data_IF_063184372949
#
_entry.id   IF_063184372949
#
_cell.length_a   1.000
_cell.length_b   1.000
_cell.length_c   1.000
_cell.angle_alpha   90.00
_cell.angle_beta   90.00
_cell.angle_gamma   90.00
#
_symmetry.space_group_name_H-M   'P 1'
#
loop_
_entity.id
_entity.type
_entity.pdbx_description
1 polymer ?
#
# COMPACT_ATOMS: atom_id res chain seq x y z
N UNK A 1 -9.30 3.49 -16.68
CA UNK A 1 -9.06 4.06 -15.31
C UNK A 1 -7.55 4.34 -15.56
N UNK A 2 -7.31 5.71 -14.50
CA UNK A 2 -5.67 5.92 -14.67
C UNK A 2 -5.44 5.72 -12.88
N UNK A 3 -4.49 4.83 -12.97
CA UNK A 3 -3.90 4.72 -11.27
C UNK A 3 -2.77 5.21 -11.07
N UNK A 4 -3.28 6.05 -9.81
CA UNK A 4 -1.53 6.91 -9.14
C UNK A 4 -0.96 6.40 -8.55
N UNK A 5 0.10 6.88 -8.10
CA UNK A 5 1.26 6.38 -6.99
C UNK A 5 2.02 7.98 -7.13
N UNK A 6 1.73 8.12 -5.94
CA UNK A 6 3.31 8.93 -5.37
C UNK A 6 4.19 8.59 -4.56
N UNK A 7 5.40 9.57 -4.97
CA UNK A 7 6.62 8.60 -4.74
C UNK A 7 7.30 9.14 -3.22
N UNK A 8 7.71 8.30 -2.87
CA UNK A 8 8.00 8.45 -1.28
C UNK A 8 9.51 9.24 -1.56
N UNK A 9 9.70 10.11 -0.42
CA UNK A 9 10.93 10.87 -0.54
C UNK A 9 12.04 10.05 -0.32
N UNK A 10 11.96 9.85 0.92
CA UNK A 10 12.60 8.52 1.82
C UNK A 10 12.12 7.29 2.22
N UNK A 11 12.66 6.38 2.76
CA UNK A 11 12.55 5.53 3.23
C UNK A 11 11.72 5.18 4.17
N UNK A 12 11.45 6.18 5.20
CA UNK A 12 10.19 6.28 6.04
C UNK A 12 9.21 7.03 5.69
N UNK A 13 8.94 7.17 4.37
CA UNK A 13 7.25 7.86 3.47
C UNK A 13 6.83 7.31 3.34
N UNK A 14 6.91 5.91 3.22
CA UNK A 14 5.71 4.84 2.20
C UNK A 14 4.74 4.75 2.81
N UNK A 15 4.47 4.57 4.42
CA UNK A 15 2.54 4.92 4.38
C UNK A 15 2.58 6.68 4.06
N UNK A 16 2.92 7.32 4.49
CA UNK A 16 2.41 8.58 3.94
C UNK A 16 2.09 8.53 2.58
N UNK A 17 3.21 8.40 1.18
CA UNK A 17 2.91 8.19 0.17
C UNK A 17 1.94 7.36 -0.03
N UNK A 18 1.73 6.39 0.50
CA UNK A 18 0.08 5.29 0.01
C UNK A 18 -0.95 6.17 0.93
N UNK A 19 -1.14 6.85 1.48
CA UNK A 19 -2.57 7.59 1.75
C UNK A 19 -2.18 8.77 0.64
N UNK A 20 -1.43 9.45 0.40
CA UNK A 20 -1.30 10.52 -0.45
C UNK A 20 -1.63 10.19 -1.91
N UNK A 21 -1.31 8.73 -2.51
CA UNK A 21 -2.11 8.24 -3.42
C UNK A 21 -3.31 8.02 -3.43
N UNK A 22 -3.79 7.52 -2.30
CA UNK A 22 -5.32 7.13 -2.30
C UNK A 22 -6.19 8.44 -2.25
N UNK A 23 -5.60 9.46 -1.45
CA UNK A 23 -6.22 10.92 -1.73
C UNK A 23 -6.08 11.44 -3.45
N UNK A 24 -5.13 11.37 -3.79
CA UNK A 24 -5.20 11.64 -5.24
C UNK A 24 -6.18 10.54 -6.09
N UNK A 25 -6.33 9.58 -5.77
CA UNK A 25 -7.18 8.64 -6.62
C UNK A 25 -9.00 9.01 -6.08
N UNK A 26 -9.12 9.33 -5.32
CA UNK A 26 -9.97 10.12 -4.73
C UNK A 26 -9.93 11.72 -5.49
N UNK A 27 -9.59 12.61 -6.02
CA UNK A 27 -9.82 13.56 -6.61
C UNK A 27 -9.49 14.60 -5.13
N UNK A 28 -8.24 14.11 -4.29
CA UNK A 28 -7.83 15.01 -3.15
C UNK A 28 -6.53 15.27 -3.63
N UNK A 29 -5.95 16.66 -3.49
CA UNK A 29 -4.25 16.43 -3.36
C UNK A 29 -3.95 17.45 -1.89
N UNK A 30 -3.12 16.06 -1.54
CA UNK A 30 -2.31 16.36 0.26
C UNK A 30 -0.98 15.79 -0.15
N UNK A 31 -0.28 16.68 0.20
CA UNK A 31 1.03 16.43 0.15
C UNK A 31 1.81 15.92 1.36
N UNK A 32 2.40 14.59 1.13
CA UNK A 32 3.50 13.72 1.78
C UNK A 32 3.60 14.29 3.81
N UNK A 33 4.51 15.64 3.16
CA UNK A 33 4.57 16.55 4.49
C UNK A 33 3.55 16.48 5.62
N UNK A 34 2.53 17.08 4.97
CA UNK A 34 0.96 16.84 5.53
C UNK A 34 0.25 15.64 6.48
N UNK A 35 0.81 14.85 5.88
CA UNK A 35 0.25 13.51 5.97
C UNK A 35 1.40 12.61 7.35
N UNK A 36 2.43 13.24 6.71
CA UNK A 36 3.66 12.74 7.80
C UNK A 36 3.33 13.22 9.03
N UNK A 37 2.67 14.78 9.25
CA UNK A 37 2.56 15.40 11.03
C UNK A 37 1.56 14.88 11.62
N UNK A 38 -0.03 14.77 10.49
CA UNK A 38 -0.95 13.89 11.02
C UNK A 38 -0.60 12.59 11.35
N UNK A 39 0.20 11.70 11.05
CA UNK A 39 0.53 10.64 11.08
C UNK A 39 1.58 9.94 12.60
N UNK A 40 2.25 11.40 12.68
CA UNK A 40 3.32 10.73 13.71
C UNK A 40 4.35 9.95 13.14
N UNK A 41 4.83 10.24 12.01
CA UNK A 41 5.85 9.56 11.31
C UNK A 41 7.47 10.24 11.99
N UNK A 42 7.68 9.30 12.25
CA UNK A 42 9.28 9.71 12.11
C UNK A 42 10.76 8.84 12.12
N UNK A 43 11.60 8.40 12.29
CA UNK A 43 12.60 7.75 11.50
C UNK A 43 12.59 6.18 11.62
N UNK A 44 11.62 5.59 12.45
CA UNK A 44 11.05 4.39 11.82
C UNK A 44 10.26 4.30 11.35
N UNK A 45 9.13 5.45 10.12
CA UNK A 45 8.55 5.38 9.44
C UNK A 45 7.11 5.62 10.00
N UNK A 46 5.78 5.19 9.65
CA UNK A 46 4.73 5.39 9.96
C UNK A 46 4.04 3.62 10.56
N UNK A 47 3.63 3.76 11.93
CA UNK A 47 3.00 2.27 12.41
C UNK A 47 1.34 2.93 11.57
N UNK A 48 0.88 1.46 11.85
CA UNK A 48 -0.44 1.39 11.03
C UNK A 48 -1.54 1.77 11.82
N UNK A 49 -1.49 2.13 13.66
CA UNK A 49 -2.47 3.00 14.23
C UNK A 49 -2.24 4.59 13.47
N UNK A 50 -0.74 5.00 13.52
CA UNK A 50 -0.57 6.55 12.50
C UNK A 50 -1.41 6.89 10.81
N UNK A 51 -0.96 5.63 10.32
CA UNK A 51 -1.84 5.69 8.89
C UNK A 51 -3.50 5.47 9.01
N UNK A 52 -3.58 4.89 10.04
CA UNK A 52 -5.39 5.21 10.62
C UNK A 52 -5.66 6.02 10.87
N UNK A 53 -4.93 6.60 11.89
CA UNK A 53 -5.56 7.99 12.29
C UNK A 53 -5.38 9.23 11.68
N UNK A 54 -4.03 9.50 10.46
CA UNK A 54 -4.34 10.19 9.39
C UNK A 54 -5.50 10.26 8.33
N UNK A 55 -5.56 8.65 7.86
CA UNK A 55 -6.98 8.47 7.08
C UNK A 55 -8.03 8.93 7.44
N UNK A 56 -8.47 8.95 8.90
CA UNK A 56 -9.69 9.13 9.74
C UNK A 56 -9.48 10.78 9.57
N UNK A 57 -8.51 11.61 10.18
CA UNK A 57 -8.35 12.66 9.77
C UNK A 57 -8.74 13.21 8.34
N UNK A 58 -8.55 12.50 7.63
CA UNK A 58 -8.67 12.95 6.03
C UNK A 58 -10.31 12.86 5.59
N UNK A 59 -11.10 12.32 6.45
CA UNK A 59 -12.58 12.30 5.84
C UNK A 59 -12.74 10.67 5.76
N UNK A 60 -11.68 9.41 5.57
CA UNK A 60 -11.81 8.08 5.54
C UNK A 60 -12.31 7.28 6.64
N UNK A 61 -13.47 6.26 6.29
CA UNK A 61 -13.16 5.34 7.50
C UNK A 61 -12.02 4.18 7.43
N UNK A 62 -11.50 3.82 8.55
CA UNK A 62 -10.51 3.05 7.83
C UNK A 62 -10.18 2.28 8.92
N UNK A 63 -10.25 1.05 8.44
CA UNK A 63 -9.86 -0.57 9.78
C UNK A 63 -8.57 -0.68 9.09
N UNK A 64 -8.43 -1.73 10.23
CA UNK A 64 -6.57 -2.27 10.16
C UNK A 64 -7.62 -3.90 9.56
N UNK A 65 -6.94 -4.72 8.94
CA UNK A 65 -7.45 -6.07 8.78
C UNK A 65 -6.54 -7.12 8.79
N UNK A 66 -6.46 -8.15 9.21
CA UNK A 66 -5.43 -9.51 8.97
C UNK A 66 -5.95 -10.45 8.60
N UNK A 67 -5.42 -11.15 7.96
CA UNK A 67 -6.15 -12.04 6.07
C UNK A 67 -4.95 -12.90 5.77
N UNK A 68 -5.08 -13.73 5.80
CA UNK A 68 -4.37 -15.08 4.82
C UNK A 68 -4.71 -14.72 3.09
N UNK A 69 -3.81 -15.16 2.33
CA UNK A 69 -3.82 -15.22 0.64
C UNK A 69 -5.31 -15.00 0.67
N UNK A 70 -6.13 -15.85 0.69
CA UNK A 70 -7.19 -16.00 0.14
C UNK A 70 -8.22 -14.75 0.68
N UNK A 71 -8.27 -14.10 1.61
CA UNK A 71 -8.90 -12.89 2.01
C UNK A 71 -8.26 -11.56 0.63
N UNK A 72 -7.42 -11.71 0.39
CA UNK A 72 -6.96 -11.25 -1.23
C UNK A 72 -7.90 -11.36 -2.22
N UNK A 73 -9.28 -12.19 -2.25
CA UNK A 73 -9.34 -12.57 -3.11
C UNK A 73 -11.26 -12.54 -2.55
N UNK A 74 -11.69 -11.90 -1.34
CA UNK A 74 -12.53 -11.47 -0.72
C UNK A 74 -12.78 -9.94 -1.72
N UNK A 75 -14.12 -9.78 -1.59
CA UNK A 75 -14.69 -8.59 -1.48
C UNK A 75 -14.26 -7.31 -0.25
N UNK A 76 -13.37 -6.76 -1.18
CA UNK A 76 -13.46 -5.19 0.16
C UNK A 76 -13.13 -4.12 -1.02
N UNK A 77 -13.02 -3.27 0.13
CA UNK A 77 -12.96 -1.72 -0.67
C UNK A 77 -11.45 -1.76 -1.50
N UNK A 78 -11.47 -0.79 -2.47
CA UNK A 78 -10.11 -0.53 -3.17
C UNK A 78 -10.02 1.06 -3.42
N UNK A 79 -9.11 1.21 -3.60
CA UNK A 79 -7.48 1.06 -3.00
C UNK A 79 -7.99 1.12 -1.68
N UNK A 80 -6.80 -0.39 -1.73
CA UNK A 80 -6.32 -0.38 -0.06
C UNK A 80 -4.78 -0.28 0.58
N UNK A 81 -4.33 0.14 1.37
CA UNK A 81 -2.88 0.44 1.90
C UNK A 81 -2.53 -1.44 2.02
N UNK A 82 -1.45 -1.89 1.84
CA UNK A 82 -1.31 -3.42 2.41
C UNK A 82 0.18 -3.29 3.30
N UNK A 83 0.15 -3.62 4.43
CA UNK A 83 1.62 -3.61 4.73
C UNK A 83 2.41 -4.90 4.78
N UNK A 84 3.38 -4.92 4.10
CA UNK A 84 3.91 -5.90 3.37
C UNK A 84 5.66 -6.04 4.25
N UNK A 85 6.35 -7.41 4.28
CA UNK A 85 7.12 -7.89 4.76
C UNK A 85 8.12 -8.48 3.81
N UNK A 86 9.51 -8.22 3.12
CA UNK A 86 9.98 -8.27 2.02
C UNK A 86 11.35 -8.86 2.53
N UNK A 87 11.47 -10.65 2.42
CA UNK A 87 12.18 -11.17 2.50
C UNK A 87 12.00 -11.08 4.45
N UNK A 88 11.19 -11.42 4.93
CA UNK A 88 11.04 -11.28 6.09
C UNK A 88 11.62 -10.24 6.88
N UNK A 89 12.59 -9.14 6.47
CA UNK A 89 13.09 -8.09 6.79
C UNK A 89 12.70 -6.96 6.15
N UNK A 90 11.80 -6.57 5.60
CA UNK A 90 11.58 -4.92 5.12
C UNK A 90 10.31 -4.81 5.17
N UNK A 91 9.84 -4.05 6.18
CA UNK A 91 9.08 -3.56 6.50
C UNK A 91 8.26 -2.44 5.81
N UNK A 92 6.77 -2.53 4.71
CA UNK A 92 6.91 -1.82 3.59
C UNK A 92 5.46 -1.45 3.32
N UNK A 93 4.86 -0.43 2.89
CA UNK A 93 3.79 -0.29 2.60
C UNK A 93 3.43 0.17 1.02
N UNK A 94 2.10 -0.76 0.16
CA UNK A 94 1.94 -0.36 -0.72
C UNK A 94 0.24 -0.26 -0.53
N UNK A 95 0.04 0.51 -2.04
CA UNK A 95 -1.32 0.53 -2.44
C UNK A 95 -1.96 -0.65 -3.45
N UNK A 96 -2.85 -1.28 -3.27
CA UNK A 96 -3.79 -2.43 -3.68
C UNK A 96 -4.64 -1.58 -4.70
N UNK A 97 -4.82 -1.02 -6.28
CA UNK A 97 -5.66 -0.78 -6.62
C UNK A 97 -6.62 -1.53 -7.10
N UNK A 98 -5.76 -2.80 -7.69
CA UNK A 98 -6.87 -3.94 -8.26
C UNK A 98 -5.81 -5.15 -7.98
N UNK A 99 -7.57 -6.46 -7.54
CA UNK A 99 -6.74 -7.44 -7.37
C UNK A 99 -8.21 -8.31 -8.03
N UNK A 100 -7.60 -9.26 -8.95
CA UNK A 100 -8.62 -10.21 -9.45
C UNK A 100 -7.89 -11.41 -9.56
N UNK A 101 -8.33 -12.60 -9.96
CA UNK A 101 -7.74 -13.96 -9.97
C UNK A 101 -6.49 -13.88 -11.10
N UNK A 102 -6.24 -12.91 -11.82
CA UNK A 102 -5.28 -13.06 -12.65
C UNK A 102 -3.99 -11.51 -12.80
N UNK A 103 -4.39 -10.77 -11.53
CA UNK A 103 -4.06 -9.73 -11.97
C UNK A 103 -4.14 -8.70 -10.48
N UNK A 104 -3.19 -8.07 -10.04
CA UNK A 104 -2.68 -7.49 -9.06
C UNK A 104 -2.05 -6.02 -9.78
N UNK A 105 -2.90 -4.93 -9.41
CA UNK A 105 -2.17 -3.66 -9.70
C UNK A 105 -2.07 -2.63 -8.40
N UNK A 106 -0.52 -2.73 -8.34
CA UNK A 106 -0.21 -2.06 -7.14
C UNK A 106 0.35 -0.22 -7.30
N UNK A 107 0.12 0.47 -6.48
CA UNK A 107 1.12 1.53 -5.89
C UNK A 107 2.30 1.30 -5.05
N UNK A 108 3.72 1.28 -5.65
CA UNK A 108 4.57 1.12 -4.61
C UNK A 108 4.98 2.31 -4.63
N UNK A 109 5.44 2.77 -3.34
CA UNK A 109 6.02 4.08 -3.02
C UNK A 109 7.16 4.41 -3.50
N UNK A 110 7.62 3.47 -3.51
CA UNK A 110 9.23 3.10 -4.13
C UNK A 110 9.75 2.66 -5.28
N UNK A 111 8.98 2.30 -6.13
CA UNK A 111 8.94 1.17 -7.17
C UNK A 111 8.06 2.45 -8.24
N UNK A 112 6.88 2.97 -8.10
CA UNK A 112 5.65 3.25 -9.44
C UNK A 112 4.54 1.92 -9.39
N UNK A 113 4.38 2.39 -10.39
CA UNK A 113 2.60 1.53 -10.70
C UNK A 113 3.42 -0.09 -11.17
N UNK A 114 2.82 -1.44 -10.75
CA UNK A 114 3.26 -2.56 -10.56
C UNK A 114 2.52 -2.96 -11.28
N UNK A 115 2.67 -4.09 -12.38
CA UNK A 115 1.36 -5.13 -12.66
C UNK A 115 1.85 -6.69 -12.52
N UNK A 116 1.00 -7.60 -11.39
CA UNK A 116 1.40 -8.71 -11.33
C UNK A 116 0.71 -9.55 -11.32
N UNK A 117 1.06 -10.89 -11.70
CA UNK A 117 0.29 -11.86 -11.41
C UNK A 117 -0.22 -12.29 -9.76
N UNK A 118 -1.10 -12.83 -8.96
CA UNK A 118 -0.93 -13.00 -7.60
C UNK A 118 -0.06 -13.48 -6.91
N UNK A 119 0.65 -14.75 -8.08
CA UNK A 119 1.84 -15.71 -7.36
C UNK A 119 2.75 -14.79 -7.51
N UNK A 120 3.34 -14.18 -8.18
CA UNK A 120 4.12 -12.63 -8.10
C UNK A 120 4.03 -12.41 -7.41
N UNK A 121 3.04 -11.36 -6.50
CA UNK A 121 2.81 -10.31 -5.76
C UNK A 121 3.19 -11.37 -4.31
N UNK A 122 3.05 -12.27 -3.90
CA UNK A 122 3.20 -13.29 -2.94
C UNK A 122 4.24 -13.84 -2.84
N UNK A 123 5.41 -13.62 -3.75
CA UNK A 123 6.51 -14.21 -3.92
C UNK A 123 6.92 -15.84 -4.20
N UNK A 124 5.78 -16.60 -4.92
CA UNK A 124 5.95 -17.72 -5.16
C UNK A 124 6.45 -17.90 -6.84
N UNK A 125 6.20 -17.45 -7.45
CA UNK A 125 7.25 -17.46 -9.09
C UNK A 125 7.26 -16.24 -8.92
N UNK A 126 8.72 -16.08 -10.18
CA UNK A 126 8.92 -14.63 -10.32
C UNK A 126 9.34 -15.11 -11.75
N UNK A 127 9.23 -13.65 -12.38
CA UNK A 127 9.04 -13.77 -14.10
C UNK A 127 10.47 -12.60 -14.15
N UNK A 128 11.24 -12.89 -15.28
CA UNK A 128 12.35 -11.77 -15.34
C UNK A 128 11.96 -10.56 -16.33
N UNK A 129 12.58 -9.23 -15.74
CA UNK A 129 12.34 -7.92 -15.85
C UNK A 129 11.54 -7.60 -14.64
N UNK A 130 11.26 -8.33 -13.71
CA UNK A 130 10.38 -7.64 -12.46
C UNK A 130 12.07 -6.62 -11.85
N UNK A 131 11.06 -5.74 -10.99
CA UNK A 131 12.04 -4.95 -10.35
C UNK A 131 12.41 -5.67 -8.85
N UNK A 132 13.68 -5.46 -8.85
CA UNK A 132 14.29 -6.17 -8.23
C UNK A 132 13.36 -6.67 -6.85
N UNK A 133 12.85 -5.71 -6.08
CA UNK A 133 11.86 -5.61 -5.12
C UNK A 133 10.87 -6.83 -5.07
N UNK A 134 10.53 -6.80 -6.17
CA UNK A 134 9.68 -8.00 -6.11
C UNK A 134 10.01 -9.23 -7.03
N UNK A 135 11.42 -9.79 -6.97
CA UNK A 135 12.17 -10.98 -7.13
C UNK A 135 12.11 -11.74 -5.66
N UNK A 136 11.65 -10.89 -4.73
CA UNK A 136 11.86 -11.85 -3.22
C UNK A 136 10.44 -11.53 -3.20
N UNK A 137 10.75 -12.43 -1.67
CA UNK A 137 9.44 -13.03 -1.33
C UNK A 137 8.62 -12.45 -0.41
N UNK A 138 7.33 -11.71 -0.61
CA UNK A 138 6.44 -10.46 -0.07
C UNK A 138 5.63 -11.78 0.53
N UNK A 139 5.28 -10.96 2.16
CA UNK A 139 4.35 -11.34 3.03
C UNK A 139 3.60 -10.41 3.38
N UNK A 140 2.40 -10.72 2.75
CA UNK A 140 1.10 -9.06 3.52
C UNK A 140 0.70 -9.97 4.81
N UNK A 141 1.18 -8.69 6.11
CA UNK A 141 0.94 -8.93 7.04
C UNK A 141 -0.53 -8.00 7.58
N UNK A 142 -0.83 -7.56 7.04
CA UNK A 142 -2.48 -7.10 7.08
C UNK A 142 -2.38 -5.96 6.13
N UNK A 143 -4.07 -5.56 5.78
CA UNK A 143 -4.26 -4.38 5.03
C UNK A 143 -5.27 -3.39 5.78
N UNK A 144 -5.14 -2.34 5.29
CA UNK A 144 -6.19 -1.11 5.75
C UNK A 144 -7.05 -0.85 4.88
N UNK A 145 -8.34 -1.57 5.30
CA UNK A 145 -9.30 -0.74 4.35
C UNK A 145 -9.66 1.09 4.56
N UNK A 146 -10.10 1.02 3.56
CA UNK A 146 -10.14 2.78 3.55
C UNK A 146 -11.24 2.99 3.03
N UNK A 147 -12.17 3.87 3.18
CA UNK A 147 -13.47 4.16 2.16
C UNK A 147 -13.78 5.41 2.99
N UNK A 148 -14.63 6.38 1.55
CA UNK A 148 -15.05 7.57 1.91
C UNK A 148 -16.31 7.54 3.04
N UNK A 149 -15.99 8.19 3.71
CA UNK A 149 -16.86 8.61 5.52
C UNK A 149 -17.81 9.33 4.96
#
# INVERSE_FOLDING_TARGET
>A
MKYHCIEQHDITDCGAACLATICKQNGYRIGITKIREVAGTDKQGTNAYGVIKAAEQLGFSAKGVKGNKEAFFSEFPLPCIAHVIVDGQLLHYVVIHKITKKQVIIADPGVGIVKLKPEEFFGEVHEEGQPPKYRKRQNVRFKINLSVA
#
